data_IF_600195291711
#
_entry.id   IF_600195291711
#
_cell.length_a   1.000
_cell.length_b   1.000
_cell.length_c   1.000
_cell.angle_alpha   90.00
_cell.angle_beta   90.00
_cell.angle_gamma   90.00
#
_symmetry.space_group_name_H-M   'P 1'
#
loop_
_entity.id
_entity.type
_entity.pdbx_description
1 polymer ?
#
# COMPACT_ATOMS: atom_id res chain seq x y z
N UNK A 1 -0.18 -9.97 -16.98
CA UNK A 1 0.49 -9.63 -15.83
C UNK A 1 -0.67 -10.50 -15.36
N UNK A 2 -0.26 -10.98 -14.00
CA UNK A 2 -1.59 -11.43 -13.23
C UNK A 2 -1.65 -10.56 -11.86
N UNK A 3 -2.87 -10.29 -11.24
CA UNK A 3 -2.95 -9.32 -10.50
C UNK A 3 -4.64 -9.57 -9.74
N UNK A 4 -5.10 -8.94 -8.85
CA UNK A 4 -6.38 -8.88 -7.89
C UNK A 4 -6.33 -7.65 -7.91
N UNK A 5 -7.93 -7.09 -7.63
CA UNK A 5 -8.31 -5.75 -7.12
C UNK A 5 -8.29 -5.44 -5.70
N UNK A 6 -8.86 -6.48 -5.20
CA UNK A 6 -8.70 -6.48 -3.87
C UNK A 6 -8.21 -8.14 -2.92
N UNK A 7 -8.33 -8.32 -1.78
CA UNK A 7 -8.15 -9.50 -1.31
C UNK A 7 -9.80 -9.73 -0.57
N UNK A 8 -9.69 -10.44 0.56
CA UNK A 8 -11.09 -10.66 1.05
C UNK A 8 -10.96 -11.13 2.70
N UNK A 9 -11.52 -10.77 3.81
CA UNK A 9 -11.46 -11.20 4.96
C UNK A 9 -12.22 -12.57 4.84
N UNK A 10 -12.09 -13.79 5.66
CA UNK A 10 -12.56 -14.77 5.58
C UNK A 10 -13.29 -15.56 6.99
N UNK A 11 -13.08 -14.68 7.50
CA UNK A 11 -13.33 -14.84 9.06
C UNK A 11 -11.90 -14.39 10.19
N UNK A 12 -11.08 -14.14 9.13
CA UNK A 12 -9.60 -13.45 10.03
C UNK A 12 -10.19 -12.39 10.75
N UNK A 13 -9.82 -11.85 11.84
CA UNK A 13 -10.26 -10.69 13.16
C UNK A 13 -11.72 -10.81 13.03
N UNK A 14 -12.49 -11.87 13.26
CA UNK A 14 -13.93 -11.78 13.14
C UNK A 14 -14.60 -10.99 11.54
N UNK A 15 -13.56 -10.70 11.04
CA UNK A 15 -14.25 -10.09 9.66
C UNK A 15 -14.62 -10.42 8.53
N UNK A 16 -15.62 -10.27 7.71
CA UNK A 16 -15.42 -11.04 6.11
C UNK A 16 -15.43 -9.91 5.57
N UNK A 17 -15.67 -10.30 4.16
CA UNK A 17 -15.26 -9.05 3.28
C UNK A 17 -14.28 -8.26 3.36
N UNK A 18 -14.10 -6.83 2.14
CA UNK A 18 -13.01 -6.14 1.92
C UNK A 18 -13.10 -5.55 2.82
N UNK A 19 -12.84 -3.46 2.65
CA UNK A 19 -13.05 -2.00 3.34
C UNK A 19 -12.06 -2.07 4.73
N UNK A 20 -10.98 -2.93 4.80
CA UNK A 20 -10.49 -2.15 5.42
C UNK A 20 -8.37 -2.34 5.01
N UNK A 21 -7.49 -2.17 5.81
CA UNK A 21 -6.06 -2.24 4.99
C UNK A 21 -5.36 -3.64 5.94
N UNK A 22 -6.15 -4.36 6.58
CA UNK A 22 -5.47 -5.59 6.88
C UNK A 22 -4.86 -6.61 5.60
N UNK A 23 -3.83 -7.23 5.40
CA UNK A 23 -3.00 -7.92 4.56
C UNK A 23 -4.33 -8.81 3.72
N UNK A 24 -4.81 -9.21 4.62
CA UNK A 24 -5.70 -9.96 3.61
C UNK A 24 -6.93 -9.52 2.74
N UNK A 25 -7.21 -8.28 2.89
CA UNK A 25 -8.19 -7.55 2.25
C UNK A 25 -6.91 -6.44 1.30
N UNK A 26 -5.91 -6.19 1.83
CA UNK A 26 -5.39 -5.29 0.69
C UNK A 26 -3.79 -5.69 -0.22
N UNK A 27 -3.61 -6.68 0.11
CA UNK A 27 -2.60 -7.30 -0.37
C UNK A 27 -2.90 -8.13 -1.30
N UNK A 28 -2.73 -7.84 -2.80
CA UNK A 28 -2.96 -8.86 -3.53
C UNK A 28 -1.67 -9.41 -4.23
N UNK A 29 -1.74 -10.57 -5.24
CA UNK A 29 -0.74 -11.16 -5.54
C UNK A 29 -0.19 -10.09 -6.76
N UNK A 30 0.49 -9.90 -7.10
CA UNK A 30 1.19 -9.31 -9.03
C UNK A 30 2.52 -9.75 -9.25
N UNK A 31 1.90 -10.75 -10.48
CA UNK A 31 2.75 -11.97 -11.04
C UNK A 31 2.91 -10.51 -12.81
N UNK A 32 4.29 -10.37 -13.16
CA UNK A 32 4.88 -9.86 -13.95
C UNK A 32 5.63 -10.75 -14.55
N UNK A 33 5.46 -11.11 -16.43
CA UNK A 33 6.09 -12.14 -17.20
C UNK A 33 7.03 -10.66 -18.36
N UNK A 34 7.69 -10.53 -18.19
CA UNK A 34 8.32 -9.14 -19.12
C UNK A 34 8.69 -10.60 -20.41
N UNK A 35 8.75 -9.50 -21.72
CA UNK A 35 9.42 -9.79 -23.35
C UNK A 35 10.80 -10.55 -22.66
N UNK A 36 11.51 -11.25 -23.30
CA UNK A 36 12.47 -12.28 -23.82
C UNK A 36 13.30 -12.53 -22.17
N UNK A 37 11.93 -12.64 -21.33
CA UNK A 37 12.28 -13.19 -20.04
C UNK A 37 13.15 -12.30 -19.38
N UNK A 38 13.18 -10.95 -19.21
CA UNK A 38 13.99 -9.79 -18.65
C UNK A 38 13.25 -10.04 -17.24
N UNK A 39 14.35 -10.48 -16.15
CA UNK A 39 13.75 -10.54 -14.37
C UNK A 39 13.17 -11.96 -14.60
N UNK A 40 13.34 -12.72 -15.31
CA UNK A 40 12.56 -13.98 -14.99
C UNK A 40 12.86 -14.86 -13.54
N UNK A 41 12.37 -15.07 -12.82
CA UNK A 41 12.54 -16.00 -11.62
C UNK A 41 13.20 -15.12 -9.89
N UNK A 42 12.86 -13.72 -10.28
CA UNK A 42 13.13 -13.09 -9.34
C UNK A 42 11.77 -12.41 -8.15
N UNK A 43 12.27 -12.06 -7.48
CA UNK A 43 10.88 -11.76 -6.21
C UNK A 43 11.75 -10.61 -5.75
N UNK A 44 10.84 -9.22 -5.56
CA UNK A 44 10.70 -7.80 -5.29
C UNK A 44 9.82 -7.79 -3.77
N UNK A 45 10.66 -7.48 -2.98
CA UNK A 45 10.34 -7.00 -1.32
C UNK A 45 9.66 -5.50 -1.39
N UNK A 46 10.06 -4.79 -2.07
CA UNK A 46 9.22 -3.25 -2.26
C UNK A 46 8.42 -3.60 -2.21
N UNK A 47 7.68 -2.69 -1.76
CA UNK A 47 6.26 -1.93 -1.53
C UNK A 47 5.56 -1.35 -3.12
N UNK A 48 4.52 -2.59 -3.70
CA UNK A 48 4.12 -1.68 -4.92
C UNK A 48 2.94 -1.56 -5.32
N UNK A 49 1.73 -0.90 -5.88
CA UNK A 49 0.69 -0.19 -5.98
C UNK A 49 0.07 -0.72 -7.37
N UNK A 50 -0.63 -1.10 -7.29
CA UNK A 50 -1.77 -1.29 -8.72
C UNK A 50 -2.00 -0.17 -9.21
N UNK A 51 -1.68 1.21 -9.09
CA UNK A 51 -1.22 2.64 -9.17
C UNK A 51 -0.47 2.47 -10.60
N UNK A 52 0.54 1.26 -10.37
CA UNK A 52 1.52 1.52 -10.92
C UNK A 52 1.83 0.55 -12.28
N UNK A 53 0.29 0.02 -12.60
CA UNK A 53 0.12 -1.14 -13.47
C UNK A 53 0.24 0.34 -14.90
N UNK A 54 -0.43 1.67 -14.28
CA UNK A 54 -0.64 2.10 -15.70
C UNK A 54 0.46 2.72 -16.52
N UNK A 55 1.48 3.55 -15.60
CA UNK A 55 2.76 4.25 -16.42
C UNK A 55 3.60 3.41 -16.72
N UNK A 56 3.53 1.66 -16.33
CA UNK A 56 4.37 0.87 -16.87
C UNK A 56 3.96 0.13 -17.86
N UNK A 57 2.79 0.05 -18.06
CA UNK A 57 2.14 -0.52 -19.18
C UNK A 57 2.12 0.76 -20.66
N UNK A 58 2.35 1.53 -20.48
CA UNK A 58 2.65 3.00 -21.37
C UNK A 58 3.95 2.38 -21.34
N UNK A 59 5.12 2.68 -20.60
CA UNK A 59 6.56 2.55 -20.95
C UNK A 59 6.81 1.16 -21.58
N UNK A 60 6.07 0.16 -21.54
CA UNK A 60 6.10 -1.26 -22.40
C UNK A 60 5.85 -1.35 -23.72
N UNK A 61 4.56 0.11 -23.71
CA UNK A 61 3.81 0.31 -25.00
C UNK A 61 4.48 1.17 -25.76
N UNK A 62 5.78 1.84 -25.04
CA UNK A 62 6.64 3.14 -26.11
C UNK A 62 5.84 4.60 -25.82
N UNK A 63 5.15 4.45 -25.18
CA UNK A 63 4.00 5.56 -24.88
C UNK A 63 4.38 6.30 -23.60
N UNK A 64 4.16 7.59 -23.69
CA UNK A 64 3.94 7.95 -22.05
C UNK A 64 2.37 8.20 -21.54
N UNK A 65 1.75 8.00 -20.20
CA UNK A 65 0.47 8.35 -19.26
C UNK A 65 0.47 9.48 -19.85
N UNK A 66 -0.83 9.40 -20.91
CA UNK A 66 -1.64 11.11 -21.21
C UNK A 66 -2.47 11.63 -20.26
N UNK A 67 -2.74 10.81 -19.39
CA UNK A 67 -3.32 11.63 -17.65
C UNK A 67 -2.16 11.67 -16.75
N UNK A 68 -2.38 12.41 -15.83
CA UNK A 68 -1.94 12.34 -14.39
C UNK A 68 -2.24 11.53 -13.63
N UNK A 69 -1.31 10.87 -13.00
CA UNK A 69 -0.87 9.05 -11.86
C UNK A 69 -0.41 9.47 -10.72
N UNK A 70 -0.73 8.77 -10.52
CA UNK A 70 -0.12 8.62 -8.77
C UNK A 70 0.94 7.60 -8.98
N UNK A 71 0.97 6.93 -9.89
CA UNK A 71 1.55 5.46 -9.75
C UNK A 71 3.40 5.75 -10.44
N UNK A 72 3.98 5.06 -10.06
CA UNK A 72 5.39 4.97 -10.76
C UNK A 72 5.55 3.80 -11.76
N UNK A 73 6.49 4.04 -12.37
CA UNK A 73 6.89 2.84 -13.45
C UNK A 73 7.61 1.89 -12.74
N UNK A 74 7.21 0.51 -12.73
CA UNK A 74 7.87 -0.47 -12.28
C UNK A 74 8.81 -0.96 -12.49
N UNK A 75 9.54 -0.51 -13.83
CA UNK A 75 10.69 -0.98 -14.60
C UNK A 75 11.98 -0.30 -14.01
N UNK A 76 11.70 0.99 -13.55
CA UNK A 76 12.62 1.85 -12.90
C UNK A 76 12.55 1.29 -11.90
N UNK A 77 11.82 0.59 -10.87
CA UNK A 77 11.86 0.31 -9.43
C UNK A 77 12.33 -1.08 -8.99
N UNK A 78 12.28 -1.97 -10.48
CA UNK A 78 12.74 -3.42 -10.32
C UNK A 78 14.51 -3.38 -10.87
N UNK A 79 15.11 -2.18 -11.57
CA UNK A 79 16.01 -1.65 -11.89
C UNK A 79 16.99 -1.49 -11.26
N UNK A 80 16.34 -0.15 -10.15
CA UNK A 80 17.22 0.53 -9.19
C UNK A 80 16.93 0.23 -7.68
N UNK A 81 16.13 -0.46 -7.56
CA UNK A 81 15.30 -0.62 -5.98
C UNK A 81 15.47 0.87 -5.29
N UNK A 82 14.21 0.66 -4.33
CA UNK A 82 13.83 1.82 -3.65
C UNK A 82 13.67 1.55 -2.07
N UNK A 83 14.45 1.21 -1.54
CA UNK A 83 14.75 0.96 -0.27
C UNK A 83 13.53 2.16 0.56
N UNK A 84 12.85 3.12 0.47
CA UNK A 84 12.13 4.07 1.46
C UNK A 84 11.01 4.57 0.34
N UNK A 85 10.64 3.31 -0.53
CA UNK A 85 9.20 3.96 -1.28
C UNK A 85 8.27 3.53 -0.08
N UNK A 86 7.01 3.90 -0.12
CA UNK A 86 6.07 4.52 0.73
C UNK A 86 4.43 4.20 -0.48
N UNK A 87 3.91 3.17 -0.58
CA UNK A 87 2.74 3.14 -0.92
C UNK A 87 1.64 3.78 -0.10
N UNK A 88 0.54 4.23 -0.79
CA UNK A 88 -0.47 4.57 0.15
C UNK A 88 -1.83 4.16 -0.60
N UNK A 89 -3.04 3.99 0.23
CA UNK A 89 -3.93 2.97 -0.24
C UNK A 89 -5.06 4.11 0.28
N UNK A 90 -6.54 4.34 -0.08
CA UNK A 90 -7.18 5.05 1.13
C UNK A 90 -8.81 4.26 1.14
N UNK A 91 -9.75 4.63 1.85
CA UNK A 91 -10.84 3.90 1.34
C UNK A 91 -11.92 5.26 2.52
N UNK A 92 -12.99 5.38 1.71
CA UNK A 92 -13.96 6.33 2.86
C UNK A 92 -15.78 5.98 2.60
N UNK A 93 -15.88 5.88 1.73
CA UNK A 93 -17.80 5.75 1.84
C UNK A 93 -18.39 4.62 2.38
N UNK A 94 -16.85 3.20 1.99
CA UNK A 94 -17.09 1.78 2.51
C UNK A 94 -17.12 1.55 3.93
N UNK A 95 -16.59 2.58 4.73
CA UNK A 95 -16.58 2.28 6.03
C UNK A 95 -16.69 3.34 6.94
N UNK A 96 -17.18 4.37 6.53
CA UNK A 96 -18.43 5.80 7.04
C UNK A 96 -17.00 6.48 7.36
N UNK A 97 -16.03 7.02 7.05
CA UNK A 97 -14.83 7.55 8.27
C UNK A 97 -13.81 7.66 7.06
N UNK A 98 -12.98 8.67 6.72
CA UNK A 98 -11.59 8.09 5.56
C UNK A 98 -10.95 7.56 6.47
N UNK A 99 -10.24 7.07 5.77
CA UNK A 99 -8.98 5.95 6.09
C UNK A 99 -8.08 5.84 5.12
N UNK A 100 -7.16 5.75 5.74
CA UNK A 100 -5.78 5.93 4.91
C UNK A 100 -4.86 4.87 5.36
N UNK A 101 -4.15 4.16 4.24
CA UNK A 101 -3.32 3.43 4.82
C UNK A 101 -1.61 3.96 4.13
N UNK A 102 -0.48 3.96 4.79
CA UNK A 102 0.70 4.00 4.19
C UNK A 102 1.73 2.68 4.48
N UNK A 103 2.42 2.53 3.54
CA UNK A 103 3.37 1.21 3.63
C UNK A 103 4.55 1.60 3.25
N UNK A 104 5.49 1.87 4.15
CA UNK A 104 7.06 2.00 3.99
C UNK A 104 7.78 0.31 4.60
N UNK A 105 8.43 -0.37 3.92
CA UNK A 105 9.21 -1.67 4.04
C UNK A 105 8.34 -2.25 4.74
N UNK A 106 8.92 -2.48 6.02
CA UNK A 106 7.73 -3.54 6.71
C UNK A 106 6.48 -3.10 7.35
N UNK A 107 6.56 -1.60 7.66
CA UNK A 107 5.69 -0.90 8.64
C UNK A 107 4.82 -0.67 7.97
N UNK A 108 3.42 -0.38 8.41
CA UNK A 108 1.98 -0.16 8.26
C UNK A 108 1.44 0.66 9.03
N UNK A 109 1.42 1.96 8.61
CA UNK A 109 0.62 2.78 9.30
C UNK A 109 -0.84 2.90 8.53
N UNK A 110 -2.09 2.69 9.58
CA UNK A 110 -3.37 3.19 8.99
C UNK A 110 -3.89 4.09 10.06
N UNK A 111 -4.09 5.56 8.90
CA UNK A 111 -4.85 6.52 9.87
C UNK A 111 -6.81 6.20 9.78
N UNK A 112 -7.26 6.70 10.89
CA UNK A 112 -8.62 6.53 10.43
C UNK A 112 -9.13 7.90 11.43
N UNK A 113 -9.75 8.46 10.29
CA UNK A 113 -10.43 9.19 10.97
C UNK A 113 -11.45 9.60 12.55
N UNK A 114 -10.95 10.21 13.17
CA UNK A 114 -11.96 10.49 14.41
C UNK A 114 -12.02 9.42 15.31
N UNK A 115 -10.88 7.97 14.74
CA UNK A 115 -10.63 7.51 15.93
C UNK A 115 -9.08 6.89 16.08
N UNK A 116 -9.06 5.91 16.59
CA UNK A 116 -7.90 5.02 16.84
C UNK A 116 -6.57 4.63 16.26
N UNK A 117 -5.86 5.25 15.75
CA UNK A 117 -4.92 5.19 14.39
C UNK A 117 -4.11 3.60 14.50
N UNK A 118 -3.62 2.91 13.24
CA UNK A 118 -2.68 1.59 13.69
C UNK A 118 -1.30 1.40 13.22
N UNK A 119 -0.65 1.03 13.77
CA UNK A 119 0.85 0.69 13.67
C UNK A 119 1.00 -0.71 13.51
N UNK A 120 1.45 -1.37 12.32
CA UNK A 120 1.65 -2.84 12.54
C UNK A 120 3.48 -2.80 11.51
N UNK A 121 4.09 -3.95 12.22
CA UNK A 121 5.28 -4.89 12.03
C UNK A 121 5.38 -5.94 10.87
N UNK A 122 5.14 -5.50 9.69
CA UNK A 122 4.46 -7.07 9.11
C UNK A 122 5.48 -7.96 8.67
N UNK A 123 6.57 -7.49 9.35
CA UNK A 123 7.94 -8.84 8.98
C UNK A 123 7.94 -9.66 10.90
N UNK A 124 7.14 -9.02 11.75
CA UNK A 124 7.34 -9.80 13.22
C UNK A 124 6.08 -10.07 13.18
N UNK A 125 4.72 -9.41 12.55
CA UNK A 125 3.50 -9.87 13.34
C UNK A 125 2.62 -9.51 11.74
N UNK A 126 2.81 -10.36 10.73
CA UNK A 126 2.07 -10.58 9.12
C UNK A 126 0.69 -10.43 9.50
N UNK A 127 0.12 -10.88 10.38
CA UNK A 127 -0.97 -10.92 10.81
C UNK A 127 -1.82 -9.61 11.66
N UNK A 128 -0.79 -8.60 11.48
CA UNK A 128 -1.37 -7.96 12.68
C UNK A 128 -2.15 -7.52 13.30
N UNK A 129 -1.65 -8.32 15.05
CA UNK A 129 -2.57 -8.56 16.15
C UNK A 129 -1.94 -7.42 16.90
N UNK A 130 -0.80 -6.80 16.69
CA UNK A 130 -0.42 -6.12 17.75
C UNK A 130 -0.54 -4.34 17.06
N UNK A 131 -0.65 -4.01 17.32
CA UNK A 131 -1.01 -2.60 17.33
C UNK A 131 0.15 -1.86 17.99
N UNK A 132 1.41 -1.61 17.39
CA UNK A 132 2.75 -0.42 18.12
C UNK A 132 2.97 0.78 18.20
N UNK A 133 1.69 1.38 18.13
CA UNK A 133 1.60 2.57 18.07
C UNK A 133 1.65 3.14 19.43
N UNK A 134 1.07 2.46 20.75
CA UNK A 134 1.60 2.58 22.31
C UNK A 134 2.95 2.60 22.78
N UNK A 135 4.06 1.44 21.90
CA UNK A 135 5.23 1.17 21.99
C UNK A 135 5.92 2.69 21.48
N UNK A 136 7.13 3.54 22.41
CA UNK A 136 7.60 4.23 22.30
C UNK A 136 8.76 4.29 21.30
N UNK A 137 9.29 3.08 20.88
CA UNK A 137 10.01 2.26 20.13
C UNK A 137 9.86 2.84 18.66
N UNK A 138 8.37 2.39 18.59
CA UNK A 138 7.95 2.98 17.32
C UNK A 138 7.51 4.37 17.26
N UNK A 139 7.47 5.45 18.17
CA UNK A 139 7.35 6.91 17.57
C UNK A 139 7.96 7.29 16.52
N UNK A 140 9.17 7.44 16.05
CA UNK A 140 9.58 7.74 15.20
C UNK A 140 9.18 7.91 13.61
N UNK A 141 9.05 6.12 13.73
CA UNK A 141 8.58 5.88 12.37
C UNK A 141 6.79 5.73 12.00
N UNK A 142 5.96 6.00 13.36
CA UNK A 142 4.71 6.16 13.35
C UNK A 142 4.39 7.47 13.01
N UNK A 143 4.70 8.45 13.58
CA UNK A 143 5.38 10.16 13.07
C UNK A 143 5.88 9.87 11.94
N UNK A 144 6.41 9.46 10.79
CA UNK A 144 6.99 9.54 9.76
C UNK A 144 5.96 9.57 9.17
N UNK A 145 5.44 8.07 9.18
CA UNK A 145 4.53 7.44 8.45
C UNK A 145 2.85 8.33 8.19
N UNK A 146 2.73 9.09 9.07
CA UNK A 146 1.47 9.48 9.57
C UNK A 146 1.61 10.89 8.78
N UNK A 147 2.83 11.76 9.00
CA UNK A 147 3.51 13.11 8.59
C UNK A 147 3.07 12.79 6.86
N UNK A 148 3.89 11.25 6.14
CA UNK A 148 3.52 11.24 4.74
C UNK A 148 2.00 11.58 4.30
N UNK A 149 1.31 10.78 5.22
CA UNK A 149 0.00 10.50 4.84
C UNK A 149 -0.95 12.13 4.97
N UNK A 150 -0.27 12.90 5.78
CA UNK A 150 -1.21 14.25 6.51
C UNK A 150 -0.53 15.27 5.16
N UNK A 151 0.54 14.74 4.54
CA UNK A 151 1.00 15.51 3.21
C UNK A 151 0.33 15.61 1.90
N UNK A 152 -0.08 14.31 1.89
CA UNK A 152 -0.85 13.71 0.22
C UNK A 152 -1.88 13.81 0.83
N UNK A 153 -2.46 13.99 1.68
CA UNK A 153 -4.24 13.69 1.90
C UNK A 153 -4.90 14.76 2.92
N UNK A 154 -5.78 15.38 2.52
CA UNK A 154 -6.54 16.22 3.69
C UNK A 154 -7.39 15.45 4.21
N UNK A 155 -7.49 14.54 5.32
CA UNK A 155 -8.58 14.28 5.64
C UNK A 155 -9.85 14.48 6.44
N UNK A 156 -9.78 16.16 6.76
CA UNK A 156 -10.78 16.97 6.99
C UNK A 156 -11.53 16.95 5.53
N UNK A 157 -11.07 17.53 4.62
CA UNK A 157 -11.37 17.55 3.09
C UNK A 157 -12.43 16.40 2.80
N UNK A 158 -12.08 15.06 3.11
CA UNK A 158 -12.39 13.74 2.88
C UNK A 158 -13.76 13.43 4.01
N UNK A 159 -14.05 13.85 4.67
CA UNK A 159 -14.67 13.77 5.98
C UNK A 159 -16.08 14.36 5.24
N UNK A 160 -16.50 15.44 4.60
CA UNK A 160 -16.90 16.67 4.28
C UNK A 160 -17.83 15.50 2.94
#
# INVERSE_FOLDING_TARGET
VFASDHGDMLCEKEMVQKRNFYEWSCRVPLLMRFPDGWKAGTTFATPVSLLDLLPTFCQLAGEEALLPHDGENLLGLLENGTADRCVFAQAHEAVGVPCIMARQGHFKYNYVHGNKDQLFDLETDPGEWKNLLEDAKHEEISTALRGKILQRFDPEWMAD
#
